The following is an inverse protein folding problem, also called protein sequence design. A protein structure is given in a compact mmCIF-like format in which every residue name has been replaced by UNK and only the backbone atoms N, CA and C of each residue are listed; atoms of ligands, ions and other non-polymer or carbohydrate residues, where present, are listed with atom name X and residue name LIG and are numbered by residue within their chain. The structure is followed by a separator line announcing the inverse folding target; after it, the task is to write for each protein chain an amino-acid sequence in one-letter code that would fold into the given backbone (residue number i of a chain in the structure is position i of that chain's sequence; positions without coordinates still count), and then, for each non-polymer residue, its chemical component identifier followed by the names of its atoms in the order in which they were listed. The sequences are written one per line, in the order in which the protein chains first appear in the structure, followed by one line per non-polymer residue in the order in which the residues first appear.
data_IF_208044459167
#
_entry.id   IF_208044459167
#
_cell.length_a   1.000
_cell.length_b   1.000
_cell.length_c   1.000
_cell.angle_alpha   90.00
_cell.angle_beta   90.00
_cell.angle_gamma   90.00
#
_symmetry.space_group_name_H-M   'P 1'
#
loop_
_entity.id
_entity.type
_entity.pdbx_description
1 polymer ?
#
# COMPACT_ATOMS: atom_id res chain seq x y z
N UNK A 1 -12.78 11.70 -21.34
CA UNK A 1 -12.39 12.73 -21.49
C UNK A 1 -11.15 13.21 -21.15
N UNK A 2 -9.98 13.59 -22.18
CA UNK A 2 -8.74 14.01 -22.32
C UNK A 2 -8.77 15.76 -22.03
N UNK A 3 -7.69 15.77 -20.98
CA UNK A 3 -7.03 17.13 -20.75
C UNK A 3 -5.68 16.75 -20.40
N UNK A 4 -5.18 16.61 -21.06
CA UNK A 4 -3.80 16.81 -21.14
C UNK A 4 -3.03 18.85 -20.84
N UNK A 5 -2.07 18.75 -19.76
CA UNK A 5 -1.35 19.79 -19.20
C UNK A 5 -0.59 19.12 -18.45
N UNK A 6 0.14 19.52 -18.28
CA UNK A 6 1.53 19.53 -17.16
C UNK A 6 2.46 18.36 -18.11
N UNK A 7 3.80 18.68 -18.10
CA UNK A 7 5.25 17.92 -17.69
C UNK A 7 5.05 18.27 -16.19
N UNK A 8 5.64 17.03 -15.72
CA UNK A 8 6.07 16.82 -13.89
C UNK A 8 7.66 17.33 -13.95
N UNK A 9 7.90 17.37 -12.99
CA UNK A 9 9.13 17.97 -12.03
C UNK A 9 10.42 17.09 -12.86
N UNK A 10 9.98 15.96 -13.26
CA UNK A 10 10.80 14.65 -14.01
C UNK A 10 10.66 15.43 -15.79
N UNK A 11 10.01 15.98 -16.03
CA UNK A 11 10.09 15.84 -17.75
C UNK A 11 8.89 15.13 -18.08
N UNK A 12 8.09 14.35 -17.35
CA UNK A 12 7.04 13.24 -18.15
C UNK A 12 5.41 13.74 -18.36
N UNK A 13 4.66 13.74 -19.17
CA UNK A 13 3.98 13.77 -19.57
C UNK A 13 2.93 13.55 -18.50
N UNK A 14 1.50 14.41 -17.64
CA UNK A 14 0.63 13.87 -17.21
C UNK A 14 -0.43 13.79 -17.71
N UNK A 15 -0.96 12.72 -17.27
CA UNK A 15 -2.13 12.46 -17.70
C UNK A 15 -3.29 12.37 -16.88
N UNK A 16 -4.46 12.86 -17.05
CA UNK A 16 -5.49 12.94 -16.40
C UNK A 16 -6.43 12.01 -16.13
N UNK A 17 -7.21 11.20 -15.12
CA UNK A 17 -7.75 10.05 -15.19
C UNK A 17 -8.96 10.37 -13.99
N UNK A 18 -10.04 9.86 -13.93
CA UNK A 18 -11.32 9.59 -13.18
C UNK A 18 -11.88 8.51 -13.04
N UNK A 19 -11.86 7.88 -11.94
CA UNK A 19 -11.96 6.41 -11.59
C UNK A 19 -12.82 6.89 -10.84
N UNK A 20 -13.95 5.49 -10.57
CA UNK A 20 -14.92 5.17 -9.99
C UNK A 20 -14.59 5.26 -8.26
N UNK A 21 -13.38 4.88 -7.93
CA UNK A 21 -13.07 4.51 -6.56
C UNK A 21 -11.48 4.18 -6.96
N UNK A 22 -10.73 4.05 -5.46
CA UNK A 22 -9.46 3.53 -5.21
C UNK A 22 -8.95 2.36 -5.93
N UNK A 23 -9.69 1.57 -5.21
CA UNK A 23 -9.87 0.14 -5.99
C UNK A 23 -9.90 -0.43 -7.39
N UNK A 24 -10.36 0.48 -8.10
CA UNK A 24 -10.06 0.38 -9.55
C UNK A 24 -9.12 0.32 -10.36
N UNK A 25 -7.65 1.00 -9.59
CA UNK A 25 -6.44 1.11 -10.13
C UNK A 25 -5.65 0.09 -9.72
N UNK A 26 -6.37 -0.91 -9.07
CA UNK A 26 -5.36 -1.89 -8.74
C UNK A 26 -5.73 -3.26 -9.33
N UNK A 27 -6.95 -3.29 -9.57
CA UNK A 27 -7.67 -4.13 -10.39
C UNK A 27 -7.07 -3.73 -12.32
N UNK A 28 -6.98 -2.55 -12.68
CA UNK A 28 -6.18 -2.22 -13.75
C UNK A 28 -4.38 -3.19 -13.97
N UNK A 29 -4.01 -2.40 -12.81
CA UNK A 29 -2.75 -3.12 -12.70
C UNK A 29 -2.74 -4.84 -12.70
N UNK A 30 -3.19 -5.37 -11.77
CA UNK A 30 -3.41 -6.47 -11.90
C UNK A 30 -4.32 -7.51 -13.59
N UNK A 31 -5.20 -6.69 -14.10
CA UNK A 31 -5.59 -7.23 -15.22
C UNK A 31 -4.56 -7.00 -16.63
N UNK A 32 -3.27 -5.76 -16.41
CA UNK A 32 -2.13 -5.80 -17.38
C UNK A 32 -1.57 -6.74 -17.19
N UNK A 33 -1.21 -6.91 -15.44
CA UNK A 33 -0.19 -8.29 -15.82
C UNK A 33 -0.84 -9.24 -15.88
N UNK A 34 -2.07 -9.71 -16.08
CA UNK A 34 -3.11 -10.75 -16.33
C UNK A 34 -2.56 -10.68 -17.92
N UNK A 35 -2.75 -9.56 -18.70
CA UNK A 35 -2.24 -10.05 -20.12
C UNK A 35 -1.11 -9.79 -20.46
N UNK A 36 -0.23 -9.74 -20.10
CA UNK A 36 1.75 -9.74 -20.14
C UNK A 36 1.58 -10.99 -20.09
N UNK A 37 1.45 -11.39 -18.64
CA UNK A 37 1.87 -13.04 -18.91
C UNK A 37 0.84 -13.88 -19.48
N UNK A 38 -0.02 -13.81 -20.23
CA UNK A 38 -1.09 -14.58 -21.03
C UNK A 38 -1.86 -15.00 -19.82
N UNK A 39 -2.10 -15.11 -18.60
CA UNK A 39 -3.28 -15.99 -17.48
C UNK A 39 -4.43 -15.48 -17.40
N UNK A 40 -5.37 -15.88 -17.53
CA UNK A 40 -7.00 -15.27 -17.26
C UNK A 40 -6.95 -14.36 -16.04
N UNK A 41 -7.35 -13.23 -15.94
CA UNK A 41 -8.19 -12.16 -15.19
C UNK A 41 -9.15 -12.86 -14.29
N UNK A 42 -9.06 -13.64 -13.45
CA UNK A 42 -10.20 -14.05 -12.37
C UNK A 42 -10.67 -12.63 -11.26
N UNK A 43 -11.94 -12.38 -11.58
CA UNK A 43 -12.78 -11.62 -10.90
C UNK A 43 -13.95 -12.10 -10.64
N UNK A 44 -14.71 -11.50 -9.20
CA UNK A 44 -15.82 -11.95 -9.38
C UNK A 44 -16.71 -10.63 -9.30
N UNK A 45 -16.06 -9.62 -9.57
CA UNK A 45 -16.79 -8.26 -9.67
C UNK A 45 -16.50 -7.87 -11.21
N UNK A 46 -17.75 -7.06 -11.73
CA UNK A 46 -17.31 -6.50 -12.72
C UNK A 46 -16.79 -4.98 -12.93
N UNK A 47 -15.19 -5.11 -13.97
CA UNK A 47 -14.83 -3.38 -13.95
C UNK A 47 -14.79 -3.18 -15.15
N UNK A 48 -14.98 -1.48 -15.79
CA UNK A 48 -15.10 -1.22 -16.88
C UNK A 48 -13.52 -2.28 -17.45
N UNK A 49 -13.17 -2.01 -18.81
CA UNK A 49 -12.09 -2.43 -19.57
C UNK A 49 -10.84 -0.94 -19.05
N UNK A 50 -9.65 -1.92 -18.89
CA UNK A 50 -8.40 -1.27 -18.63
C UNK A 50 -8.27 0.00 -19.97
N UNK A 51 -7.72 0.99 -19.47
CA UNK A 51 -7.73 1.83 -20.83
C UNK A 51 -6.58 1.62 -21.42
N UNK A 52 -5.93 1.69 -22.72
CA UNK A 52 -4.93 0.92 -23.37
C UNK A 52 -4.11 1.61 -22.94
N UNK A 53 -3.64 3.16 -22.89
CA UNK A 53 -2.78 3.75 -22.44
C UNK A 53 -2.05 3.40 -21.29
N UNK A 54 -2.62 2.69 -20.29
CA UNK A 54 -2.50 2.54 -18.89
C UNK A 54 -1.80 0.93 -19.12
N UNK A 55 -2.47 0.34 -20.18
CA UNK A 55 -2.02 -1.11 -20.28
C UNK A 55 -0.44 -1.18 -21.06
N UNK A 56 -0.37 -0.08 -21.80
CA UNK A 56 0.91 -0.20 -22.57
C UNK A 56 1.53 0.60 -21.55
N UNK A 57 1.44 1.46 -20.86
CA UNK A 57 2.57 2.20 -19.63
C UNK A 57 3.00 1.04 -18.48
N UNK A 58 1.91 -0.07 -18.64
CA UNK A 58 2.12 -1.24 -17.39
C UNK A 58 3.42 -2.16 -18.19
N UNK A 59 2.78 -2.44 -19.31
CA UNK A 59 3.95 -3.22 -20.59
C UNK A 59 5.16 -2.95 -20.66
N UNK A 60 5.47 -1.68 -20.31
CA UNK A 60 6.58 -0.95 -20.81
C UNK A 60 7.56 -0.79 -19.50
N UNK A 61 6.78 -0.70 -18.34
CA UNK A 61 7.46 -0.50 -17.13
C UNK A 61 7.64 -1.81 -16.52
N UNK A 62 6.90 -3.17 -16.50
CA UNK A 62 7.05 -4.25 -15.86
C UNK A 62 7.50 -5.49 -17.00
N UNK A 63 7.07 -5.50 -18.00
CA UNK A 63 7.46 -6.67 -18.80
C UNK A 63 8.82 -7.59 -18.36
N UNK A 64 9.99 -6.90 -18.11
CA UNK A 64 11.06 -7.43 -18.27
C UNK A 64 11.16 -8.41 -16.75
N UNK A 65 10.56 -7.34 -15.83
CA UNK A 65 10.40 -8.29 -14.28
C UNK A 65 9.75 -9.14 -14.01
N UNK A 66 8.26 -9.16 -15.08
CA UNK A 66 7.22 -9.97 -15.10
C UNK A 66 7.57 -11.32 -15.88
N UNK A 67 8.26 -11.03 -17.20
CA UNK A 67 9.22 -12.10 -17.73
C UNK A 67 10.25 -12.92 -16.87
N UNK A 68 11.35 -12.44 -15.71
CA UNK A 68 11.69 -12.96 -14.89
C UNK A 68 11.31 -13.19 -13.59
N UNK A 69 10.24 -12.89 -13.10
CA UNK A 69 9.59 -13.88 -12.20
C UNK A 69 8.34 -14.72 -12.53
N UNK A 70 8.21 -14.72 -14.04
CA UNK A 70 7.33 -15.87 -14.65
C UNK A 70 5.91 -16.24 -13.83
N UNK A 71 4.87 -15.53 -13.80
CA UNK A 71 3.36 -15.65 -13.51
C UNK A 71 2.88 -16.73 -14.20
N UNK A 72 2.54 -17.32 -13.45
CA UNK A 72 1.47 -18.68 -13.98
C UNK A 72 -0.05 -18.46 -13.63
N UNK A 73 -0.76 -17.53 -12.59
CA UNK A 73 -1.55 -18.11 -12.28
C UNK A 73 -2.23 -16.72 -11.64
N UNK A 74 -3.74 -16.11 -11.73
CA UNK A 74 -3.94 -14.78 -10.72
C UNK A 74 -4.88 -15.54 -9.55
N UNK A 75 -4.68 -14.62 -8.03
CA UNK A 75 -5.42 -15.68 -7.58
C UNK A 75 -6.21 -14.28 -6.45
N UNK A 76 -5.87 -12.70 -6.94
CA UNK A 76 -6.40 -11.58 -6.20
C UNK A 76 -8.20 -11.81 -5.58
N UNK A 77 -8.91 -12.65 -6.46
CA UNK A 77 -10.30 -12.86 -6.56
C UNK A 77 -10.23 -13.92 -5.07
N UNK A 78 -9.47 -14.79 -4.61
CA UNK A 78 -9.81 -15.25 -3.56
C UNK A 78 -9.92 -14.84 -2.10
N UNK A 79 -9.75 -13.70 -2.25
CA UNK A 79 -9.28 -12.70 -1.21
C UNK A 79 -8.38 -12.74 -0.09
N UNK A 80 -7.13 -13.74 -0.83
CA UNK A 80 -5.67 -13.81 0.33
C UNK A 80 -5.28 -12.42 0.31
N UNK A 81 -3.55 -13.11 0.71
CA UNK A 81 -2.65 -11.66 0.77
C UNK A 81 -1.84 -11.91 -0.91
N UNK A 82 -2.21 -12.54 -1.77
CA UNK A 82 -1.69 -12.49 -2.75
C UNK A 82 -1.81 -12.41 -4.08
N UNK A 83 -1.58 -11.89 -4.99
CA UNK A 83 -2.63 -11.49 -6.26
C UNK A 83 -2.31 -12.15 -7.00
N UNK A 84 -0.80 -12.92 -7.37
CA UNK A 84 -0.63 -14.14 -8.23
C UNK A 84 0.30 -14.88 -7.54
N UNK A 85 0.82 -16.43 -8.57
CA UNK A 85 1.39 -17.49 -8.44
C UNK A 85 2.67 -17.35 -9.56
N UNK A 86 4.01 -17.42 -9.12
CA UNK A 86 4.82 -17.61 -10.49
C UNK A 86 5.25 -19.16 -10.58
N UNK A 87 6.08 -19.47 -11.86
CA UNK A 87 6.41 -20.85 -11.93
C UNK A 87 7.26 -21.58 -10.47
N UNK A 88 7.36 -21.03 -10.03
CA UNK A 88 8.58 -21.60 -9.01
C UNK A 88 7.85 -21.45 -7.23
N UNK A 89 6.08 -21.02 -7.77
CA UNK A 89 5.45 -21.37 -6.47
C UNK A 89 5.63 -19.92 -5.36
N UNK A 90 6.48 -18.88 -5.73
CA UNK A 90 6.46 -17.73 -5.22
C UNK A 90 5.35 -17.34 -5.62
N UNK A 91 5.34 -16.67 -4.30
CA UNK A 91 4.23 -15.27 -4.81
C UNK A 91 3.85 -13.96 -4.80
N UNK A 92 2.99 -13.26 -5.44
CA UNK A 92 3.12 -11.53 -5.70
C UNK A 92 2.23 -11.21 -5.45
N UNK A 93 2.29 -9.54 -4.63
CA UNK A 93 1.34 -8.81 -4.77
C UNK A 93 1.54 -7.60 -5.15
N UNK A 94 0.62 -7.00 -5.35
CA UNK A 94 0.16 -5.68 -6.11
C UNK A 94 -0.41 -4.31 -5.15
N UNK A 95 0.38 -3.02 -5.03
CA UNK A 95 -0.04 -2.21 -4.51
C UNK A 95 -0.18 -1.00 -5.40
N UNK A 96 -0.86 -0.36 -5.43
CA UNK A 96 -1.33 0.66 -6.04
C UNK A 96 -1.22 2.47 -5.24
N UNK A 97 -0.17 3.33 -5.70
CA UNK A 97 -0.05 4.40 -5.42
C UNK A 97 -0.76 5.73 -6.08
N UNK A 98 -2.39 6.58 -6.35
CA UNK A 98 -2.78 7.12 -7.11
C UNK A 98 -2.21 8.30 -6.98
N UNK A 99 -1.66 9.16 -6.00
CA UNK A 99 -1.12 10.78 -6.55
C UNK A 99 -0.37 10.93 -5.37
N UNK A 100 -0.37 11.99 -4.97
CA UNK A 100 0.62 12.37 -4.23
C UNK A 100 0.94 11.82 -2.27
N UNK A 101 -0.19 11.21 -2.27
CA UNK A 101 -0.45 10.54 -0.75
C UNK A 101 0.69 9.85 -0.32
N UNK A 102 1.62 9.08 -1.17
CA UNK A 102 2.86 8.21 -0.96
C UNK A 102 2.62 6.90 0.35
N UNK A 103 1.52 6.53 0.80
CA UNK A 103 1.38 5.75 1.74
C UNK A 103 0.35 4.20 1.03
N UNK A 104 1.22 3.47 1.78
CA UNK A 104 0.50 1.54 1.39
C UNK A 104 0.04 1.46 2.79
N UNK A 105 -1.17 0.22 2.39
CA UNK A 105 -1.03 -0.50 3.77
C UNK A 105 -1.03 -1.97 3.27
N UNK A 106 -0.60 -1.97 4.88
CA UNK A 106 -0.38 -3.49 5.05
C UNK A 106 -1.12 -4.56 4.81
N UNK A 107 -1.36 -5.72 4.10
CA UNK A 107 -2.27 -6.63 3.22
C UNK A 107 -3.11 -6.69 4.60
N UNK A 108 -2.64 -7.75 5.64
CA UNK A 108 -3.26 -8.15 6.58
C UNK A 108 -3.42 -7.19 8.21
N UNK A 109 -4.73 -7.00 8.86
CA UNK A 109 -4.52 -5.95 9.74
C UNK A 109 -4.57 -4.44 9.80
N UNK A 110 -3.89 -3.82 8.19
CA UNK A 110 -3.90 -2.97 7.74
C UNK A 110 -4.62 -1.86 7.30
N UNK A 111 -5.47 -2.28 7.80
CA UNK A 111 -7.61 -1.90 7.32
C UNK A 111 -8.79 -2.82 7.69
N UNK A 112 -8.43 -2.91 8.63
CA UNK A 112 -9.43 -3.73 9.80
C UNK A 112 -10.86 -3.09 10.54
N UNK A 113 -11.33 -3.84 10.72
CA UNK A 113 -12.95 -3.44 11.72
C UNK A 113 -11.95 -3.44 13.05
N UNK A 114 -12.59 -3.04 14.30
CA UNK A 114 -12.10 -3.14 15.55
C UNK A 114 -12.06 -4.62 15.87
N UNK A 115 -13.07 -5.24 15.82
CA UNK A 115 -12.72 -6.49 16.08
C UNK A 115 -11.99 -7.35 15.27
N UNK A 116 -11.35 -7.16 14.41
CA UNK A 116 -10.85 -8.11 13.81
C UNK A 116 -9.00 -7.86 14.11
N UNK A 117 -9.32 -6.52 14.81
CA UNK A 117 -7.61 -5.88 15.48
C UNK A 117 -7.51 -6.45 16.66
N UNK A 118 -8.50 -6.45 17.71
CA UNK A 118 -8.39 -7.00 18.75
C UNK A 118 -8.51 -8.51 18.78
N UNK A 119 -9.19 -9.24 17.58
CA UNK A 119 -8.90 -10.54 17.16
C UNK A 119 -7.52 -11.12 17.14
N UNK A 120 -6.44 -10.37 16.35
CA UNK A 120 -5.39 -10.47 15.55
C UNK A 120 -3.94 -9.64 17.11
N UNK A 121 -4.59 -8.75 17.61
CA UNK A 121 -3.29 -8.36 18.37
C UNK A 121 -4.06 -8.40 19.77
N UNK A 122 -4.58 -9.41 20.32
CA UNK A 122 -5.31 -10.04 21.59
C UNK A 122 -5.82 -9.14 22.56
N UNK A 123 -5.86 -7.18 22.22
CA UNK A 123 -5.92 -6.03 22.79
C UNK A 123 -6.64 -6.41 23.80
N UNK A 124 -7.80 -7.47 24.31
CA UNK A 124 -8.66 -7.42 25.70
C UNK A 124 -8.25 -8.41 25.61
N UNK A 125 -8.18 -8.66 27.61
CA UNK A 125 -8.02 -10.60 27.60
C UNK A 125 -9.01 -11.30 27.60
N UNK A 126 -8.54 -12.50 27.54
CA UNK A 126 -9.62 -13.58 27.63
C UNK A 126 -10.26 -13.48 28.51
N UNK A 127 -11.61 -13.40 28.32
CA UNK A 127 -12.71 -13.25 29.95
C UNK A 127 -13.35 -11.72 29.62
N UNK A 128 -13.08 -11.08 29.73
CA UNK A 128 -13.44 -9.41 29.16
C UNK A 128 -14.80 -9.72 28.21
N UNK A 129 -15.56 -10.32 28.61
CA UNK A 129 -16.80 -10.95 27.73
C UNK A 129 -17.81 -9.39 27.65
N UNK A 130 -17.38 -8.57 27.57
CA UNK A 130 -18.61 -7.39 26.78
C UNK A 130 -17.58 -6.36 25.89
N UNK A 131 -17.98 -6.86 24.67
CA UNK A 131 -17.90 -6.17 23.33
C UNK A 131 -16.71 -5.75 22.38
N UNK A 132 -16.69 -4.77 21.76
CA UNK A 132 -15.24 -3.99 20.71
C UNK A 132 -14.41 -3.28 21.97
N UNK A 133 -13.02 -3.10 21.91
CA UNK A 133 -12.67 -2.25 23.08
C UNK A 133 -12.97 -1.27 21.93
N UNK A 134 -12.88 0.17 23.12
CA UNK A 134 -13.05 1.54 23.12
C UNK A 134 -11.71 1.70 22.70
N UNK A 135 -12.17 3.15 21.53
CA UNK A 135 -10.95 3.77 21.19
C UNK A 135 -9.61 3.82 22.12
N UNK A 136 -10.22 4.18 23.21
CA UNK A 136 -8.77 4.62 24.25
C UNK A 136 -7.84 3.35 24.44
N UNK A 137 -8.43 2.07 25.29
CA UNK A 137 -8.02 1.15 24.77
C UNK A 137 -7.25 0.88 23.71
N UNK A 138 -7.94 0.84 22.52
CA UNK A 138 -6.98 0.55 20.85
C UNK A 138 -5.67 1.70 21.27
N UNK A 139 -6.19 2.68 21.75
CA UNK A 139 -4.61 3.78 21.39
C UNK A 139 -4.13 3.81 22.52
N UNK A 140 -4.15 3.64 23.81
CA UNK A 140 -3.33 2.78 24.67
C UNK A 140 -2.34 1.32 24.75
N UNK A 141 -2.98 0.44 23.85
CA UNK A 141 -2.35 -0.59 23.37
C UNK A 141 -1.86 -0.32 22.28
N UNK A 142 -1.62 0.61 21.17
CA UNK A 142 -0.83 0.33 19.98
C UNK A 142 0.24 1.80 20.66
N UNK A 143 0.22 2.65 22.05
CA UNK A 143 0.98 3.32 22.30
C UNK A 143 2.23 2.44 22.84
N UNK A 144 1.66 1.42 23.77
CA UNK A 144 2.53 0.71 24.79
C UNK A 144 2.86 -0.43 23.65
N UNK A 145 2.71 -1.22 22.56
CA UNK A 145 3.08 -2.01 21.77
C UNK A 145 3.74 -1.45 20.54
N UNK A 146 4.05 0.22 20.45
CA UNK A 146 4.31 0.31 18.89
C UNK A 146 5.45 -0.50 18.05
N UNK A 147 6.64 -0.57 18.78
CA UNK A 147 7.38 -1.64 17.63
C UNK A 147 6.49 -3.33 17.81
N UNK A 148 6.54 -3.39 18.33
CA UNK A 148 5.80 -4.53 18.18
C UNK A 148 4.76 -4.98 16.73
N UNK A 149 3.76 -3.93 16.50
CA UNK A 149 3.07 -3.63 16.05
C UNK A 149 3.61 -3.08 14.51
N UNK A 150 4.54 -2.27 14.55
CA UNK A 150 5.43 -1.50 13.20
C UNK A 150 5.93 -2.83 12.30
N UNK A 151 6.79 -3.77 13.39
CA UNK A 151 7.26 -5.04 12.94
C UNK A 151 6.48 -5.87 12.24
N UNK A 152 5.04 -6.07 12.85
CA UNK A 152 4.47 -6.98 12.29
C UNK A 152 3.40 -6.34 11.22
N UNK A 153 3.22 -5.05 11.40
CA UNK A 153 2.98 -4.20 9.84
C UNK A 153 4.02 -4.38 8.83
N UNK A 154 5.11 -4.63 9.01
CA UNK A 154 6.25 -4.35 8.29
C UNK A 154 6.13 -5.73 7.00
N UNK A 155 5.85 -7.21 8.38
CA UNK A 155 6.16 -8.58 7.83
C UNK A 155 4.57 -8.47 6.61
N UNK A 156 3.71 -8.13 7.41
CA UNK A 156 2.33 -8.14 6.28
C UNK A 156 1.89 -7.08 5.49
N UNK A 157 3.05 -5.60 5.18
CA UNK A 157 3.27 -5.00 3.95
C UNK A 157 3.88 -5.61 2.59
N UNK A 158 5.31 -6.30 3.14
CA UNK A 158 5.69 -7.29 2.26
C UNK A 158 5.79 -8.68 2.62
N UNK A 159 4.58 -9.46 2.40
CA UNK A 159 3.83 -10.74 2.53
C UNK A 159 4.00 -11.42 2.01
N UNK A 160 4.39 -10.91 0.42
CA UNK A 160 4.58 -11.93 -0.51
C UNK A 160 6.24 -11.65 -0.88
N UNK A 161 6.88 -12.97 -1.87
CA UNK A 161 8.12 -13.02 -2.03
C UNK A 161 8.52 -12.24 -3.34
N UNK A 162 7.30 -11.56 -3.56
CA UNK A 162 7.64 -9.95 -4.60
C UNK A 162 6.64 -9.41 -4.36
N UNK A 163 6.68 -7.80 -4.28
CA UNK A 163 5.66 -6.96 -4.62
C UNK A 163 6.13 -6.18 -5.48
N UNK A 164 4.98 -5.67 -6.16
CA UNK A 164 5.13 -4.73 -7.10
C UNK A 164 4.30 -3.79 -6.71
N UNK A 165 5.02 -2.36 -6.41
CA UNK A 165 4.48 -1.10 -6.15
C UNK A 165 4.53 -0.18 -7.28
N UNK A 166 3.40 0.27 -7.77
CA UNK A 166 3.03 0.91 -8.98
C UNK A 166 2.59 2.45 -8.65
N UNK A 167 3.30 3.63 -8.31
CA UNK A 167 3.12 4.86 -7.82
C UNK A 167 2.72 5.78 -9.17
N UNK A 168 1.57 5.44 -9.35
CA UNK A 168 0.84 6.98 -10.71
C UNK A 168 1.51 7.93 -10.67
N UNK A 169 1.34 8.66 -9.56
CA UNK A 169 1.39 9.95 -9.61
C UNK A 169 3.12 10.48 -9.93
N UNK A 170 3.87 9.71 -9.74
CA UNK A 170 5.56 10.02 -10.23
C UNK A 170 5.81 9.02 -11.70
N UNK A 171 4.85 8.65 -11.91
CA UNK A 171 5.32 7.34 -13.05
C UNK A 171 6.08 6.27 -12.84
N UNK A 172 6.36 5.78 -11.26
CA UNK A 172 7.50 4.89 -10.65
C UNK A 172 6.76 3.72 -10.38
N UNK A 173 7.51 2.45 -10.69
CA UNK A 173 7.31 1.45 -10.10
C UNK A 173 8.52 0.78 -9.46
N UNK A 174 8.09 0.45 -8.13
CA UNK A 174 9.12 -0.42 -7.52
C UNK A 174 8.91 -2.23 -7.73
N UNK A 175 9.95 -2.62 -7.84
CA UNK A 175 9.90 -4.40 -7.85
C UNK A 175 10.65 -4.87 -6.48
N UNK A 176 10.06 -5.07 -5.51
CA UNK A 176 10.24 -5.42 -4.12
C UNK A 176 10.17 -7.04 -3.97
N UNK A 177 11.52 -7.52 -4.05
CA UNK A 177 11.87 -8.86 -3.38
C UNK A 177 12.33 -8.96 -2.35
N UNK A 178 11.87 -10.33 -1.83
CA UNK A 178 11.70 -10.76 -0.23
C UNK A 178 13.22 -11.76 -0.46
N UNK A 179 14.13 -11.85 0.42
CA UNK A 179 15.09 -13.05 0.16
C UNK A 179 15.11 -13.35 1.64
N UNK A 180 15.19 -12.58 2.48
CA UNK A 180 14.86 -13.17 3.41
C UNK A 180 13.81 -13.07 4.80
N UNK A 181 13.57 -12.78 6.18
CA UNK A 181 13.03 -12.19 7.02
C UNK A 181 13.15 -11.28 7.13
N UNK A 182 12.09 -10.64 6.87
CA UNK A 182 11.80 -8.80 7.45
C UNK A 182 11.98 -8.36 8.78
N UNK A 183 12.82 -7.73 8.54
CA UNK A 183 12.97 -6.66 10.22
C UNK A 183 13.58 -5.59 10.17
N UNK A 184 13.60 -4.57 10.91
CA UNK A 184 14.03 -3.43 11.56
C UNK A 184 15.59 -3.76 11.77
N UNK A 185 16.95 -2.47 11.50
CA UNK A 185 18.17 -3.33 12.17
C UNK A 185 17.44 -2.55 13.75
N UNK A 186 18.45 -3.37 14.42
CA UNK A 186 18.65 -2.89 15.78
C UNK A 186 18.74 -1.13 15.97
N UNK A 187 18.26 -0.81 16.81
CA UNK A 187 18.72 0.95 17.18
C UNK A 187 18.37 2.01 16.21
N UNK A 188 16.87 1.41 15.78
CA UNK A 188 15.34 2.41 15.39
C UNK A 188 14.92 2.18 16.56
N UNK A 189 14.66 3.68 16.49
CA UNK A 189 13.66 4.14 18.04
C UNK A 189 12.23 4.63 17.10
N UNK A 190 10.85 4.16 17.34
CA UNK A 190 10.14 4.90 17.07
C UNK A 190 9.18 5.21 18.12
N UNK A 191 7.88 6.19 17.59
CA UNK A 191 7.46 7.42 18.47
C UNK A 191 6.36 7.87 17.95
N UNK A 192 5.15 8.19 18.81
CA UNK A 192 4.12 8.51 18.11
C UNK A 192 3.94 10.31 18.13
N UNK A 193 3.41 11.02 17.13
CA UNK A 193 3.74 12.43 16.98
C UNK A 193 2.83 13.18 18.76
N UNK A 194 1.90 12.76 18.59
CA UNK A 194 0.81 13.43 19.93
C UNK A 194 0.62 12.27 21.06
N UNK A 195 0.56 12.34 22.44
CA UNK A 195 -0.04 11.69 23.49
C UNK A 195 -1.90 11.88 23.06
N UNK A 196 -2.18 13.12 22.68
CA UNK A 196 -3.77 13.14 22.25
C UNK A 196 -3.82 12.80 21.11
N UNK A 197 -4.26 11.78 20.52
CA UNK A 197 -4.97 11.38 19.25
C UNK A 197 -6.07 11.09 19.10
N UNK A 198 -6.32 12.52 18.56
CA UNK A 198 -7.83 12.40 17.64
C UNK A 198 -8.35 11.42 17.59
N UNK A 199 -8.42 11.43 15.77
CA UNK A 199 -8.72 10.42 14.87
C UNK A 199 -7.30 9.66 14.26
N UNK A 200 -6.38 10.56 14.05
CA UNK A 200 -4.66 9.68 13.35
C UNK A 200 -3.72 10.33 14.30
N UNK A 201 -3.11 9.52 13.77
CA UNK A 201 -1.72 9.97 14.62
C UNK A 201 -0.06 9.51 13.96
N UNK A 202 0.62 10.12 13.90
CA UNK A 202 1.42 10.04 13.02
C UNK A 202 2.65 9.10 13.58
N UNK A 203 3.07 8.07 13.36
CA UNK A 203 4.65 7.04 13.90
C UNK A 203 5.32 7.84 13.21
N UNK A 204 6.82 7.69 14.03
CA UNK A 204 8.02 8.63 13.62
C UNK A 204 9.03 7.29 13.67
N UNK A 205 10.13 7.39 12.98
CA UNK A 205 11.49 6.43 13.21
C UNK A 205 12.07 7.48 13.37
N UNK A 206 13.26 7.09 13.82
CA UNK A 206 14.72 7.62 14.48
C UNK A 206 15.40 6.86 13.94
N UNK A 207 16.81 6.96 13.05
CA UNK A 207 17.84 6.16 12.53
C UNK A 207 19.33 6.57 13.59
N UNK A 208 20.25 6.15 13.75
CA UNK A 208 21.44 6.26 14.71
C UNK A 208 22.03 7.97 13.74
N UNK A 209 21.80 8.22 12.59
CA UNK A 209 22.66 8.74 11.44
C UNK A 209 21.75 9.79 11.10
N UNK A 210 20.06 9.65 11.15
CA UNK A 210 19.22 10.97 10.55
C UNK A 210 18.26 11.54 11.46
N UNK A 211 17.57 12.17 10.91
CA UNK A 211 16.92 13.44 11.58
C UNK A 211 15.33 12.46 12.06
N UNK A 212 14.43 12.87 12.46
CA UNK A 212 13.38 12.32 13.06
C UNK A 212 12.51 12.01 11.52
N UNK A 213 12.63 10.90 11.06
CA UNK A 213 11.39 10.72 9.69
C UNK A 213 10.00 10.05 9.74
N UNK A 214 8.88 10.34 9.43
CA UNK A 214 7.74 10.00 9.58
C UNK A 214 7.62 8.41 8.28
N UNK A 215 7.27 7.25 9.47
CA UNK A 215 7.41 6.12 9.32
C UNK A 215 6.42 5.77 8.16
N UNK A 216 4.76 6.08 9.30
CA UNK A 216 3.69 6.17 9.25
C UNK A 216 2.61 6.28 9.48
N UNK A 217 1.23 6.23 9.49
CA UNK A 217 0.29 6.62 9.78
C UNK A 217 -0.97 5.84 10.81
N UNK A 218 -1.41 5.68 12.16
CA UNK A 218 -2.07 5.01 12.80
C UNK A 218 -3.60 6.07 12.23
N UNK A 219 -4.97 5.29 12.12
CA UNK A 219 -5.99 5.82 11.73
C UNK A 219 -7.38 5.18 12.68
N UNK A 220 -7.95 5.76 13.75
CA UNK A 220 -8.75 5.15 14.51
C UNK A 220 -10.07 5.71 14.42
N UNK A 221 -11.36 5.73 13.27
CA UNK A 221 -11.99 6.64 12.68
C UNK A 221 -13.23 6.76 13.34
N UNK A 222 -13.60 8.05 13.63
CA UNK A 222 -14.72 7.90 14.99
C UNK A 222 -15.90 7.54 14.48
N UNK A 223 -16.33 7.80 13.27
CA UNK A 223 -17.81 7.56 12.69
C UNK A 223 -18.01 6.23 11.89
N UNK A 224 -16.91 5.34 12.24
CA UNK A 224 -16.56 3.97 10.94
C UNK A 224 -15.92 3.35 12.16
N UNK A 225 -16.30 1.82 11.86
CA UNK A 225 -15.49 0.88 12.58
C UNK A 225 -14.66 0.72 11.57
N UNK A 226 -13.88 0.83 11.87
CA UNK A 226 -12.05 0.97 11.20
C UNK A 226 -11.12 1.58 12.48
N UNK A 227 -10.14 0.58 11.90
CA UNK A 227 -9.19 0.61 12.54
C UNK A 227 -7.39 0.64 11.36
N UNK A 228 -6.42 1.63 11.24
CA UNK A 228 -6.05 1.79 9.47
C UNK A 228 -4.79 2.15 10.16
N UNK A 229 -3.74 1.20 9.31
CA UNK A 229 -1.79 1.74 9.70
C UNK A 229 -1.66 1.77 7.90
N UNK A 230 -0.70 2.82 7.83
CA UNK A 230 -0.19 3.09 6.59
C UNK A 230 0.78 3.55 6.93
N UNK A 231 2.08 3.39 5.92
CA UNK A 231 3.37 3.43 5.92
C UNK A 231 3.52 4.67 4.84
N UNK A 232 4.54 5.32 5.17
CA UNK A 232 5.29 6.09 3.98
C UNK A 232 5.72 5.61 3.41
N UNK A 233 5.85 5.41 2.13
CA UNK A 233 6.77 4.98 1.02
C UNK A 233 7.71 5.57 0.61
N UNK A 234 8.21 6.43 0.71
CA UNK A 234 9.59 6.82 0.60
C UNK A 234 10.43 6.64 1.87
N UNK A 235 9.61 6.97 3.04
CA UNK A 235 10.65 6.36 4.16
C UNK A 235 10.49 5.12 3.83
N UNK A 236 9.65 4.02 3.53
CA UNK A 236 10.47 2.61 3.76
C UNK A 236 11.31 2.33 2.87
N UNK A 237 11.15 2.79 1.13
CA UNK A 237 11.87 2.73 0.26
C UNK A 237 13.61 2.92 0.76
N UNK A 238 13.68 4.57 1.24
CA UNK A 238 14.83 5.07 2.23
C UNK A 238 15.56 4.43 2.99
N UNK A 239 14.75 3.22 3.72
CA UNK A 239 14.78 2.50 4.72
C UNK A 239 15.62 1.06 4.71
N UNK A 240 15.03 0.71 3.33
CA UNK A 240 15.73 -0.87 2.39
C UNK A 240 17.19 0.17 1.96
N UNK A 241 17.43 1.05 0.84
CA UNK A 241 18.37 1.58 0.71
C UNK A 241 19.36 1.79 1.72
N UNK A 242 18.99 2.46 2.73
CA UNK A 242 20.41 2.57 3.83
C UNK A 242 20.49 1.32 4.83
N UNK A 243 19.86 0.52 4.60
CA UNK A 243 20.05 -1.15 5.05
C UNK A 243 19.28 -1.16 6.16
N UNK A 244 18.42 -0.12 6.94
CA UNK A 244 17.48 -0.13 8.38
C UNK A 244 16.22 -1.47 7.81
N UNK A 245 16.10 -1.79 6.97
CA UNK A 245 15.13 -2.99 6.72
C UNK A 245 15.86 -3.94 5.95
N UNK A 246 15.77 -5.66 6.55
CA UNK A 246 16.91 -6.09 5.86
C UNK A 246 15.63 -7.36 5.51
N UNK A 247 16.51 -8.25 4.54
CA UNK A 247 15.43 -9.43 4.25
C UNK A 247 15.30 -8.97 2.92
N UNK A 248 14.81 -8.08 2.54
CA UNK A 248 14.74 -7.33 0.95
C UNK A 248 15.00 -6.20 0.18
N UNK A 249 15.39 -6.32 -1.03
CA UNK A 249 15.73 -4.97 -1.75
C UNK A 249 14.67 -4.73 -3.10
N UNK A 250 15.10 -3.96 -3.87
CA UNK A 250 14.33 -3.14 -4.65
C UNK A 250 14.84 -2.84 -6.07
N UNK A 251 14.06 -2.66 -7.06
CA UNK A 251 14.43 -2.27 -8.32
C UNK A 251 13.53 -1.30 -8.44
N UNK A 252 14.03 -0.46 -9.23
CA UNK A 252 13.07 0.66 -9.89
C UNK A 252 12.87 0.70 -11.32
N UNK A 253 11.66 0.50 -11.96
CA UNK A 253 11.38 0.97 -13.09
C UNK A 253 10.39 2.48 -13.56
N UNK A 254 10.00 2.51 -14.59
CA UNK A 254 9.24 4.06 -14.79
C UNK A 254 7.97 3.29 -15.80
N UNK A 255 6.98 4.17 -15.70
CA UNK A 255 6.17 4.25 -16.15
C UNK A 255 5.97 5.35 -17.63
N UNK A 256 6.04 5.32 -18.80
CA UNK A 256 5.73 6.33 -19.94
C UNK A 256 5.63 7.71 -19.36
N UNK A 257 4.21 7.45 -18.63
CA UNK A 257 3.91 8.78 -18.60
C UNK A 257 3.36 8.62 -16.66
N UNK A 258 3.09 9.92 -16.43
CA UNK A 258 2.57 10.21 -14.77
C UNK A 258 1.44 10.06 -14.67
N UNK A 259 0.59 10.26 -13.65
CA UNK A 259 -1.01 10.17 -13.61
C UNK A 259 -1.54 11.20 -12.45
N UNK A 260 -2.55 12.14 -13.08
CA UNK A 260 -3.01 13.08 -11.85
C UNK A 260 -4.66 12.07 -12.00
N UNK A 261 -4.69 11.21 -10.52
CA UNK A 261 -6.10 10.42 -11.19
C UNK A 261 -7.12 10.95 -9.59
N UNK A 262 -7.93 11.45 -10.48
CA UNK A 262 -9.15 11.54 -9.54
C UNK A 262 -10.20 10.46 -9.17
N UNK A 263 -10.96 10.40 -7.85
CA UNK A 263 -12.05 9.50 -7.84
C UNK A 263 -13.58 10.33 -7.75
N UNK A 264 -14.58 10.02 -8.60
CA UNK A 264 -15.93 10.03 -8.97
C UNK A 264 -16.66 10.67 -7.24
N UNK A 265 -15.97 10.08 -6.07
CA UNK A 265 -16.40 10.39 -4.68
C UNK A 265 -15.94 11.62 -4.61
N UNK A 266 -14.49 12.02 -4.45
CA UNK A 266 -14.02 13.28 -4.48
C UNK A 266 -14.62 14.65 -5.10
N UNK A 267 -15.29 14.48 -6.28
CA UNK A 267 -15.99 15.06 -6.92
C UNK A 267 -17.12 15.73 -6.39
N UNK A 268 -17.84 15.14 -5.39
CA UNK A 268 -19.03 15.30 -4.87
C UNK A 268 -18.81 16.29 -3.46
N UNK A 269 -17.48 16.00 -3.24
CA UNK A 269 -17.07 16.63 -1.95
C UNK A 269 -16.33 18.11 -2.18
N UNK A 270 -15.78 18.01 -3.63
CA UNK A 270 -15.73 19.35 -4.04
C UNK A 270 -16.67 20.31 -4.41
N UNK A 271 -17.80 19.72 -4.51
CA UNK A 271 -18.88 20.72 -5.06
C UNK A 271 -19.60 21.55 -3.66
N UNK A 272 -19.79 20.86 -2.38
CA UNK A 272 -20.53 21.33 -1.52
C UNK A 272 -19.58 22.52 -1.25
N UNK A 273 -18.57 23.02 -1.15
CA UNK A 273 -17.78 24.06 -0.75
C UNK A 273 -17.73 25.56 -1.07
N UNK A 274 -19.05 25.94 -2.04
CA UNK A 274 -18.49 26.73 -3.43
C UNK A 274 -20.03 27.15 -2.78
N UNK A 275 -20.93 27.80 -2.06
CA UNK A 275 -21.64 28.60 -1.98
C UNK A 275 -22.10 29.37 -0.89
#
# INVERSE_FOLDING_TARGET
MRLEKCVSELGRRVYKCTLKNTEQLGVYVERGICNLAKVPFNTVRTYPMTPKYLLDDIRYALSEYLSEIGIICHTGHKNGSCDFQTHSEKTVSVKTIMNSNNKICPQKVGQCTVKRFDEHFEVTQKGDTQGKPSRDVLKGYISKNLEKLVDEYLDNTFCCDHTILVHFGKGVCYCIDKYGRLSFSRGLKFSLKNIEWNESNTVYVKTPLCSKMTLGEFQIHNNRDSVKFRFNTNTLLKLITDRHIRGTKYTSTYLEHSYDITTKRNIRDGQIGKK
#
